data_IF_526808820128
#
_entry.id   IF_526808820128
#
_cell.length_a   1.000
_cell.length_b   1.000
_cell.length_c   1.000
_cell.angle_alpha   90.00
_cell.angle_beta   90.00
_cell.angle_gamma   90.00
#
_symmetry.space_group_name_H-M   'P 1'
#
loop_
_entity.id
_entity.type
_entity.pdbx_description
1 polymer ?
#
# COMPACT_ATOMS: atom_id res chain seq x y z
N UNK A 1 10.17 31.56 18.12
CA UNK A 1 11.12 30.13 17.69
C UNK A 1 10.53 29.09 18.27
N UNK A 2 9.49 28.84 19.52
CA UNK A 2 9.26 27.62 19.84
C UNK A 2 7.45 27.62 19.09
N UNK A 3 6.75 28.54 19.07
CA UNK A 3 5.34 28.90 18.57
C UNK A 3 5.87 27.76 16.95
N UNK A 4 7.02 28.22 15.95
CA UNK A 4 7.16 27.49 14.80
C UNK A 4 7.25 25.80 14.94
N UNK A 5 7.67 25.66 16.35
CA UNK A 5 8.06 23.77 16.27
C UNK A 5 6.88 23.31 16.59
N UNK A 6 5.87 24.07 17.59
CA UNK A 6 4.47 23.60 18.06
C UNK A 6 3.56 23.32 16.48
N UNK A 7 3.90 24.31 15.65
CA UNK A 7 2.89 24.09 14.60
C UNK A 7 3.42 23.62 13.21
N UNK A 8 4.32 23.33 13.64
CA UNK A 8 5.42 21.97 12.47
C UNK A 8 4.86 20.62 12.88
N UNK A 9 4.62 20.58 14.16
CA UNK A 9 3.98 19.23 14.56
C UNK A 9 2.88 19.05 14.61
N UNK A 10 2.03 19.61 14.60
CA UNK A 10 0.57 19.86 14.70
C UNK A 10 0.16 18.82 13.79
N UNK A 11 0.17 18.86 12.27
CA UNK A 11 0.06 17.59 11.36
C UNK A 11 0.70 16.65 10.88
N UNK A 12 1.94 16.48 11.68
CA UNK A 12 2.61 15.16 11.49
C UNK A 12 1.88 13.86 12.36
N UNK A 13 1.67 13.01 11.37
CA UNK A 13 1.07 12.05 10.69
C UNK A 13 1.91 10.61 11.06
N UNK A 14 1.90 9.61 11.60
CA UNK A 14 2.20 8.36 11.99
C UNK A 14 1.63 7.63 10.96
N UNK A 15 2.28 7.06 9.74
CA UNK A 15 1.13 6.31 9.01
C UNK A 15 1.43 4.93 8.87
N UNK A 16 0.67 4.33 9.66
CA UNK A 16 0.64 2.82 9.80
C UNK A 16 0.24 1.90 9.06
N UNK A 17 1.01 0.83 8.69
CA UNK A 17 0.39 -0.04 7.79
C UNK A 17 0.59 -1.91 8.34
N UNK A 18 -0.98 -1.76 8.39
CA UNK A 18 -1.53 -3.33 8.71
C UNK A 18 -1.07 -4.64 7.75
N UNK A 19 0.49 -5.20 7.76
CA UNK A 19 0.44 -6.21 7.36
C UNK A 19 0.36 -7.50 7.67
N UNK A 20 0.09 -9.02 7.39
CA UNK A 20 -0.30 -9.92 7.41
C UNK A 20 0.56 -10.75 8.41
N UNK A 21 2.03 -10.31 8.25
CA UNK A 21 3.17 -10.96 8.86
C UNK A 21 4.03 -9.69 9.86
N UNK A 22 3.94 -8.55 9.65
CA UNK A 22 4.02 -7.88 10.70
C UNK A 22 3.33 -6.07 10.53
N UNK A 23 3.39 -5.21 11.59
CA UNK A 23 2.96 -3.92 11.62
C UNK A 23 3.72 -3.09 11.48
N UNK A 24 3.95 -1.86 10.45
CA UNK A 24 5.18 -1.03 9.93
C UNK A 24 4.62 0.29 10.00
N UNK A 25 5.23 1.02 11.11
CA UNK A 25 5.00 2.49 11.02
C UNK A 25 5.93 3.45 10.79
N UNK A 26 5.98 4.65 10.71
CA UNK A 26 6.68 5.66 9.67
C UNK A 26 6.13 6.91 10.24
N UNK A 27 7.14 7.89 10.69
CA UNK A 27 7.02 9.29 10.87
C UNK A 27 7.82 10.12 9.58
N UNK A 28 7.08 11.28 9.09
CA UNK A 28 8.10 11.94 8.44
C UNK A 28 7.75 13.16 8.54
N UNK A 29 8.92 14.30 8.67
CA UNK A 29 8.65 15.92 8.44
C UNK A 29 9.34 16.62 7.36
N UNK A 30 8.78 17.73 7.05
CA UNK A 30 9.78 18.51 5.58
C UNK A 30 10.89 19.09 6.17
N UNK A 31 12.40 18.82 5.79
CA UNK A 31 13.15 19.55 6.33
C UNK A 31 13.49 20.64 5.38
N UNK A 32 14.80 21.01 5.25
CA UNK A 32 14.94 22.26 3.83
C UNK A 32 15.18 21.81 2.48
N UNK A 33 14.62 21.51 1.97
CA UNK A 33 14.31 20.90 0.89
C UNK A 33 14.04 19.45 0.41
N UNK A 34 13.91 19.10 1.84
CA UNK A 34 13.96 17.35 1.39
C UNK A 34 12.70 17.02 2.62
N UNK A 35 12.36 15.38 2.80
CA UNK A 35 12.11 15.07 3.92
C UNK A 35 12.92 14.02 4.71
N UNK A 36 12.37 14.57 5.88
CA UNK A 36 13.46 13.77 6.71
C UNK A 36 12.37 12.98 7.73
N UNK A 37 13.20 11.78 7.80
CA UNK A 37 12.24 10.54 8.50
C UNK A 37 13.12 10.81 10.19
N UNK A 38 11.75 11.10 10.55
CA UNK A 38 11.61 11.24 12.03
C UNK A 38 11.31 10.10 13.22
N UNK A 39 10.96 8.98 13.03
CA UNK A 39 10.65 7.64 13.38
C UNK A 39 10.75 6.70 12.80
N UNK A 40 11.01 5.11 12.83
CA UNK A 40 10.61 3.82 12.17
C UNK A 40 10.25 2.78 13.24
N UNK A 41 9.25 2.44 13.21
CA UNK A 41 8.96 1.09 13.49
C UNK A 41 8.50 -0.03 12.76
N UNK A 42 8.75 -1.46 12.87
CA UNK A 42 8.36 -2.73 12.85
C UNK A 42 8.23 -3.52 13.57
N UNK A 43 7.31 -4.22 14.17
CA UNK A 43 6.80 -5.34 15.17
C UNK A 43 6.08 -6.50 14.42
N UNK A 44 6.89 -7.73 14.21
CA UNK A 44 6.15 -8.70 13.83
C UNK A 44 5.12 -8.97 14.40
N UNK A 45 3.83 -9.45 13.80
CA UNK A 45 2.69 -10.21 14.57
C UNK A 45 2.66 -11.95 14.40
N UNK A 46 2.10 -12.42 15.29
CA UNK A 46 1.55 -13.70 14.97
C UNK A 46 0.64 -14.24 13.60
N UNK A 47 0.81 -15.51 13.27
CA UNK A 47 0.50 -15.94 11.79
C UNK A 47 -1.05 -16.16 11.91
N UNK A 48 -2.33 -14.97 11.36
CA UNK A 48 -3.60 -15.01 11.57
C UNK A 48 -3.68 -14.30 12.72
N UNK A 49 -3.38 -13.48 13.41
CA UNK A 49 -3.67 -12.17 13.82
C UNK A 49 -4.70 -11.37 12.68
N UNK A 50 -4.09 -11.44 11.42
CA UNK A 50 -4.66 -10.48 10.40
C UNK A 50 -5.14 -12.02 8.95
N UNK A 51 -6.27 -12.16 8.98
CA UNK A 51 -6.27 -12.69 7.83
C UNK A 51 -7.67 -12.21 6.73
N UNK A 52 -7.01 -11.99 5.61
CA UNK A 52 -8.06 -11.32 4.39
C UNK A 52 -8.35 -9.82 4.96
N UNK A 53 -7.28 -9.20 5.78
CA UNK A 53 -7.14 -8.24 5.85
C UNK A 53 -8.43 -7.19 6.84
N UNK A 54 -8.88 -9.04 7.78
CA UNK A 54 -9.57 -8.75 9.29
C UNK A 54 -8.96 -9.29 10.39
N UNK A 55 -9.31 -8.57 11.36
CA UNK A 55 -8.67 -8.96 12.41
C UNK A 55 -9.40 -9.55 13.67
N UNK A 56 -8.25 -10.43 13.71
CA UNK A 56 -9.07 -11.76 14.65
C UNK A 56 -8.90 -11.60 15.91
N UNK A 57 -7.71 -10.88 16.26
CA UNK A 57 -7.82 -10.12 18.01
C UNK A 57 -7.18 -9.09 18.04
N UNK A 58 -8.13 -8.19 18.13
CA UNK A 58 -8.00 -6.39 18.05
C UNK A 58 -6.90 -6.12 19.33
N UNK A 59 -7.52 -7.80 20.76
CA UNK A 59 -6.72 -6.98 21.79
C UNK A 59 -5.59 -7.07 21.85
N UNK A 60 -5.20 -8.21 21.20
CA UNK A 60 -3.25 -8.95 20.87
C UNK A 60 -2.55 -6.88 19.48
N UNK A 61 -3.50 -7.06 18.72
CA UNK A 61 -2.88 -6.22 17.49
C UNK A 61 -2.70 -4.96 18.33
N UNK A 62 -3.77 -4.51 19.46
CA UNK A 62 -3.50 -3.23 20.31
C UNK A 62 -2.52 -2.93 21.00
N UNK A 63 -1.69 -4.27 21.64
CA UNK A 63 -0.61 -4.61 22.15
C UNK A 63 0.67 -4.14 21.36
N UNK A 64 0.66 -4.68 19.95
CA UNK A 64 1.53 -4.64 18.85
C UNK A 64 1.61 -2.80 18.64
N UNK A 65 0.25 -2.00 18.22
CA UNK A 65 0.70 -0.77 18.48
C UNK A 65 0.81 -0.09 19.58
N UNK A 66 0.73 -0.48 20.84
CA UNK A 66 1.03 -0.09 22.07
C UNK A 66 2.53 -0.05 21.71
N UNK A 67 3.43 -1.16 21.54
CA UNK A 67 4.92 -1.43 21.48
C UNK A 67 5.69 -0.50 20.44
N UNK A 68 4.96 -0.26 18.89
CA UNK A 68 5.18 0.26 18.05
C UNK A 68 4.86 2.04 18.70
N UNK A 69 4.28 2.33 19.34
CA UNK A 69 3.89 3.78 20.01
C UNK A 69 5.02 4.08 20.55
N UNK A 70 5.74 3.50 21.18
CA UNK A 70 7.33 4.01 22.06
C UNK A 70 8.41 4.12 21.71
N UNK A 71 8.29 3.84 19.76
CA UNK A 71 9.48 4.38 19.02
C UNK A 71 9.16 6.04 18.53
N UNK A 72 8.19 6.22 18.72
CA UNK A 72 7.68 7.87 18.14
C UNK A 72 8.00 8.69 19.43
N UNK A 73 8.22 10.00 19.06
CA UNK A 73 8.14 10.87 20.22
C UNK A 73 6.31 11.44 20.78
N UNK A 74 6.37 11.32 21.97
CA UNK A 74 5.23 12.03 22.71
C UNK A 74 4.61 12.55 21.64
N UNK A 75 4.79 13.41 21.24
CA UNK A 75 4.26 14.60 20.43
C UNK A 75 3.49 13.47 19.12
N UNK A 76 3.58 12.64 18.64
CA UNK A 76 3.11 12.27 17.66
C UNK A 76 1.94 11.33 18.31
N UNK A 77 0.59 11.86 17.84
CA UNK A 77 -0.29 11.46 18.55
C UNK A 77 -1.77 10.69 16.90
N UNK A 78 -1.07 11.37 16.34
CA UNK A 78 -1.85 11.55 15.37
C UNK A 78 -1.67 10.22 14.24
N UNK A 79 -2.41 9.57 13.55
CA UNK A 79 -2.39 8.21 12.60
C UNK A 79 -3.21 8.47 11.28
N UNK A 80 -2.48 8.00 10.14
CA UNK A 80 -3.05 7.41 9.01
C UNK A 80 -2.97 6.47 8.65
N UNK A 81 -3.87 5.34 8.54
CA UNK A 81 -4.36 4.04 8.29
C UNK A 81 -4.54 3.65 6.66
N UNK A 82 -4.90 2.65 5.95
CA UNK A 82 -4.84 2.37 5.01
C UNK A 82 -6.11 0.88 5.18
N UNK A 83 -7.07 1.14 4.74
CA UNK A 83 -7.92 0.05 4.46
C UNK A 83 -7.53 -0.90 2.81
N UNK A 84 -7.51 -1.88 2.71
CA UNK A 84 -7.25 -3.17 1.52
C UNK A 84 -8.10 -3.89 1.01
N UNK A 85 -7.82 -4.51 0.11
CA UNK A 85 -8.62 -5.91 -0.08
C UNK A 85 -10.37 -6.22 -0.85
N UNK A 86 -10.71 -6.81 -0.90
CA UNK A 86 -12.07 -6.78 -1.10
C UNK A 86 -12.90 -6.43 -0.49
N UNK A 87 -12.93 -5.85 0.30
CA UNK A 87 -13.48 -4.53 0.92
C UNK A 87 -13.54 -2.93 0.87
N UNK A 88 -12.70 -3.20 0.03
CA UNK A 88 -12.62 -0.83 -0.68
C UNK A 88 -12.66 -1.39 -2.15
N UNK A 89 -13.87 -0.67 -2.63
CA UNK A 89 -14.08 -0.13 -3.98
C UNK A 89 -13.38 0.94 -4.10
N UNK A 90 -13.03 1.39 -5.48
CA UNK A 90 -12.75 2.48 -5.76
C UNK A 90 -12.95 2.07 -7.21
N UNK A 91 -13.17 3.76 -7.76
CA UNK A 91 -14.34 3.33 -9.45
C UNK A 91 -14.24 5.21 -9.36
N UNK A 92 -13.82 5.34 -10.62
CA UNK A 92 -14.07 6.61 -11.43
C UNK A 92 -14.98 6.64 -11.95
N UNK A 93 -16.32 7.36 -11.66
CA UNK A 93 -17.56 7.75 -12.15
C UNK A 93 -17.48 9.28 -12.97
N UNK A 94 -18.15 9.13 -14.06
CA UNK A 94 -18.34 10.77 -14.69
C UNK A 94 -19.63 10.93 -14.59
N UNK A 95 -19.61 12.46 -13.99
CA UNK A 95 -21.01 12.94 -13.26
C UNK A 95 -20.83 14.10 -13.67
N UNK A 96 -22.30 14.75 -13.94
CA UNK A 96 -22.50 16.28 -14.77
C UNK A 96 -21.51 17.15 -13.82
N UNK A 97 -20.74 18.44 -14.64
CA UNK A 97 -19.97 19.22 -14.62
C UNK A 97 -20.54 20.02 -13.80
N UNK A 98 -21.47 20.94 -14.12
CA UNK A 98 -22.83 21.59 -13.29
C UNK A 98 -23.07 21.07 -11.92
N UNK A 99 -22.88 20.20 -11.18
CA UNK A 99 -23.53 19.81 -9.74
C UNK A 99 -22.90 20.85 -8.88
N UNK A 100 -23.65 21.55 -8.25
CA UNK A 100 -23.27 21.85 -6.75
C UNK A 100 -22.25 20.38 -5.91
N UNK A 101 -21.67 21.23 -4.73
CA UNK A 101 -21.26 19.66 -3.62
C UNK A 101 -22.59 18.48 -3.49
N UNK A 102 -23.46 19.75 -2.88
CA UNK A 102 -24.64 18.64 -2.03
C UNK A 102 -25.43 17.56 -2.87
N UNK A 103 -25.49 18.64 -4.47
CA UNK A 103 -25.71 17.91 -5.28
C UNK A 103 -25.41 16.74 -6.48
N UNK A 104 -23.94 17.11 -6.15
CA UNK A 104 -22.98 15.75 -6.29
C UNK A 104 -22.75 14.60 -5.23
N UNK A 105 -23.15 14.92 -4.04
CA UNK A 105 -23.08 13.75 -2.65
C UNK A 105 -24.13 13.05 -3.00
N UNK A 106 -25.08 13.34 -3.66
CA UNK A 106 -26.96 12.78 -3.49
C UNK A 106 -26.34 12.03 -4.74
N UNK A 107 -25.50 12.64 -5.97
CA UNK A 107 -25.53 11.54 -7.24
C UNK A 107 -24.18 10.56 -6.63
N UNK A 108 -23.23 11.01 -6.38
CA UNK A 108 -22.61 9.70 -6.07
C UNK A 108 -23.10 8.79 -4.70
N UNK A 109 -23.68 8.72 -3.93
CA UNK A 109 -24.46 8.12 -3.15
C UNK A 109 -25.55 7.28 -4.13
N UNK A 110 -26.47 7.92 -4.98
CA UNK A 110 -27.05 7.11 -6.25
C UNK A 110 -26.49 6.27 -7.23
N UNK A 111 -25.13 6.56 -7.35
CA UNK A 111 -24.59 6.07 -8.53
C UNK A 111 -23.59 4.79 -7.46
N UNK A 112 -23.47 4.85 -6.28
CA UNK A 112 -22.84 4.03 -5.25
C UNK A 112 -23.70 2.75 -5.37
N UNK A 113 -25.20 3.23 -5.20
CA UNK A 113 -26.43 1.76 -4.87
C UNK A 113 -26.00 0.70 -5.87
N UNK A 114 -25.79 1.76 -6.91
CA UNK A 114 -25.62 0.95 -8.36
C UNK A 114 -24.59 0.24 -8.79
N UNK A 115 -23.43 0.65 -8.63
CA UNK A 115 -21.58 0.32 -8.69
C UNK A 115 -21.12 -0.42 -7.86
N UNK A 116 -21.58 -0.35 -6.51
CA UNK A 116 -21.10 -0.60 -5.41
C UNK A 116 -21.68 -1.87 -4.27
N UNK A 117 -21.37 -3.22 -4.53
CA UNK A 117 -21.95 -4.78 -3.99
C UNK A 117 -22.28 -4.88 -2.42
N UNK A 118 -22.16 -3.84 -1.90
CA UNK A 118 -22.77 -3.24 -0.52
C UNK A 118 -23.44 -2.54 -0.32
N UNK A 119 -24.21 -3.00 0.74
CA UNK A 119 -25.43 -1.71 1.31
C UNK A 119 -25.16 -0.63 2.07
N UNK A 120 -25.37 0.85 1.45
CA UNK A 120 -24.68 1.77 2.15
C UNK A 120 -25.00 2.12 3.27
N UNK A 121 -25.66 1.75 4.19
CA UNK A 121 -25.47 1.44 5.55
C UNK A 121 -24.47 0.80 6.10
N UNK A 122 -23.39 0.12 5.36
CA UNK A 122 -22.54 -1.22 5.33
C UNK A 122 -21.50 -0.67 5.08
N UNK A 123 -21.58 0.84 5.07
CA UNK A 123 -19.72 1.08 4.19
C UNK A 123 -19.84 2.77 4.75
N UNK A 124 -18.38 3.12 4.62
CA UNK A 124 -18.07 4.35 4.67
C UNK A 124 -18.23 4.84 2.85
N UNK A 125 -18.34 5.91 2.79
CA UNK A 125 -18.24 6.16 1.55
C UNK A 125 -17.52 7.66 1.22
N UNK A 126 -16.81 8.15 0.03
CA UNK A 126 -16.14 9.07 -0.10
C UNK A 126 -15.56 9.05 -1.50
N UNK A 127 -15.52 10.42 -1.98
CA UNK A 127 -15.48 11.17 -3.32
C UNK A 127 -14.41 12.05 -3.54
N UNK A 128 -13.73 12.04 -4.97
CA UNK A 128 -12.78 13.44 -5.03
C UNK A 128 -13.21 13.79 -6.62
N UNK A 129 -13.68 14.94 -7.08
CA UNK A 129 -13.87 15.06 -8.45
C UNK A 129 -12.33 15.17 -8.76
N UNK A 130 -11.44 14.50 -9.74
CA UNK A 130 -10.25 14.60 -10.44
C UNK A 130 -10.20 15.39 -11.38
N UNK A 131 -10.94 15.42 -12.30
CA UNK A 131 -10.45 16.00 -13.64
C UNK A 131 -11.80 16.53 -14.75
N UNK A 132 -11.68 17.14 -15.25
CA UNK A 132 -12.50 16.99 -16.98
C UNK A 132 -12.58 16.42 -17.71
N UNK A 133 -13.53 15.69 -17.59
CA UNK A 133 -13.70 14.18 -18.67
C UNK A 133 -13.18 14.32 -19.86
N UNK A 134 -12.44 13.31 -20.52
CA UNK A 134 -11.58 13.64 -21.28
C UNK A 134 -12.58 13.64 -22.55
N UNK A 135 -14.07 12.73 -22.98
CA UNK A 135 -15.24 12.56 -24.09
C UNK A 135 -16.10 13.70 -23.63
N UNK A 136 -16.42 14.73 -22.89
CA UNK A 136 -17.10 15.48 -22.46
C UNK A 136 -17.09 16.63 -21.92
N UNK A 137 -17.38 17.68 -22.33
CA UNK A 137 -16.83 19.20 -21.44
C UNK A 137 -18.11 18.87 -19.96
N UNK A 138 -19.26 18.29 -20.48
CA UNK A 138 -20.42 18.48 -19.25
C UNK A 138 -20.00 17.60 -18.40
N UNK A 139 -19.00 16.45 -18.32
CA UNK A 139 -18.83 15.89 -17.14
C UNK A 139 -17.22 15.86 -16.18
N UNK A 140 -17.38 15.70 -15.06
CA UNK A 140 -15.98 15.30 -14.71
C UNK A 140 -16.14 13.96 -14.24
N UNK A 141 -14.85 13.76 -13.88
CA UNK A 141 -14.85 12.30 -13.93
C UNK A 141 -14.12 12.39 -12.43
N UNK A 142 -15.31 11.78 -11.39
CA UNK A 142 -15.22 11.38 -10.06
C UNK A 142 -14.73 10.14 -9.39
N UNK A 143 -13.79 10.07 -8.59
CA UNK A 143 -13.35 9.24 -7.71
C UNK A 143 -14.31 8.92 -6.72
N UNK A 144 -14.36 7.56 -6.78
CA UNK A 144 -15.37 7.02 -5.82
C UNK A 144 -15.06 6.33 -5.17
N UNK A 145 -14.76 6.30 -3.38
CA UNK A 145 -14.33 5.47 -3.07
C UNK A 145 -15.34 5.08 -1.41
N UNK A 146 -15.15 3.40 -1.70
CA UNK A 146 -16.22 3.01 -0.63
C UNK A 146 -15.17 1.58 0.19
N UNK A 147 -15.49 1.67 1.78
CA UNK A 147 -14.87 1.05 2.24
C UNK A 147 -16.03 0.07 3.28
N UNK A 148 -15.77 -1.04 3.81
CA UNK A 148 -16.52 -1.43 4.85
C UNK A 148 -16.90 -1.21 6.13
N UNK A 149 -17.73 -0.62 6.99
CA UNK A 149 -17.23 0.22 8.01
C UNK A 149 -16.71 -1.04 9.10
N UNK A 150 -17.35 -2.10 9.10
CA UNK A 150 -16.67 -2.79 10.29
C UNK A 150 -15.26 -3.01 9.50
N UNK A 151 -14.55 -3.25 8.70
CA UNK A 151 -13.16 -3.05 8.44
C UNK A 151 -12.52 -1.67 9.04
N UNK A 152 -12.80 -1.04 8.76
CA UNK A 152 -12.47 0.44 9.11
C UNK A 152 -12.60 0.62 10.53
N UNK A 153 -13.62 0.36 11.11
CA UNK A 153 -14.20 0.66 12.74
C UNK A 153 -12.75 -0.17 13.55
N UNK A 154 -12.76 -1.68 13.03
CA UNK A 154 -11.61 -2.28 13.47
C UNK A 154 -10.90 -1.82 13.88
N UNK A 155 -9.69 -1.35 12.48
CA UNK A 155 -8.99 -1.03 12.57
C UNK A 155 -8.69 0.71 13.65
N UNK A 156 -9.37 1.28 13.34
CA UNK A 156 -9.72 2.40 14.20
C UNK A 156 -9.69 2.51 15.64
N UNK A 157 -10.39 1.64 15.53
CA UNK A 157 -10.71 1.10 17.55
C UNK A 157 -9.30 0.58 18.15
N UNK A 158 -8.54 -0.61 17.06
CA UNK A 158 -7.44 -1.26 17.70
C UNK A 158 -6.24 0.37 17.84
N UNK A 159 -6.25 1.32 17.13
CA UNK A 159 -5.14 2.13 17.64
C UNK A 159 -5.97 3.09 18.19
N UNK A 160 -7.02 3.46 18.35
CA UNK A 160 -7.31 4.47 19.35
C UNK A 160 -7.46 3.72 20.95
N UNK A 161 -7.64 2.44 20.87
CA UNK A 161 -7.22 1.80 22.34
C UNK A 161 -5.65 1.63 23.04
N UNK A 162 -4.82 1.91 21.62
CA UNK A 162 -3.48 1.95 21.86
C UNK A 162 -3.38 3.61 22.28
N UNK A 163 -4.13 4.41 22.04
CA UNK A 163 -3.90 5.43 22.69
C UNK A 163 -3.43 6.55 21.97
N UNK A 164 -3.71 6.55 20.72
CA UNK A 164 -3.47 7.47 19.39
C UNK A 164 -4.84 7.50 18.97
N UNK A 165 -4.81 8.72 17.91
CA UNK A 165 -5.63 9.13 17.32
C UNK A 165 -6.13 9.15 15.59
N UNK A 166 -6.70 8.33 14.72
CA UNK A 166 -6.89 8.33 13.64
C UNK A 166 -7.64 9.24 13.10
N UNK A 167 -6.65 10.42 12.11
CA UNK A 167 -7.31 11.52 11.31
C UNK A 167 -7.26 11.06 10.38
N UNK A 168 -6.62 9.71 9.53
CA UNK A 168 -7.19 9.66 7.82
C UNK A 168 -6.92 8.11 8.18
N UNK A 169 -7.99 7.57 7.65
CA UNK A 169 -8.15 5.91 6.64
C UNK A 169 -8.29 6.51 5.22
N UNK A 170 -7.34 6.14 4.09
CA UNK A 170 -6.54 6.10 3.34
C UNK A 170 -6.98 4.58 2.97
N UNK A 171 -6.97 4.78 1.42
CA UNK A 171 -7.03 3.28 0.31
C UNK A 171 -4.95 2.65 0.02
N UNK A 172 -5.18 1.91 0.32
CA UNK A 172 -4.02 1.19 0.56
C UNK A 172 -3.06 1.53 -1.19
N UNK A 173 -4.13 1.48 -2.26
CA UNK A 173 -3.64 1.70 -3.47
C UNK A 173 -3.47 3.42 -3.35
N UNK A 174 -3.78 3.92 -3.25
CA UNK A 174 -3.77 5.59 -3.43
C UNK A 174 -2.79 5.44 -1.81
N UNK A 175 -2.23 5.13 -1.29
CA UNK A 175 -1.51 5.22 -0.26
C UNK A 175 0.06 4.95 -0.91
N UNK A 176 0.00 3.90 -1.59
CA UNK A 176 1.12 3.40 -2.64
C UNK A 176 1.63 3.83 -3.61
N UNK A 177 0.42 4.36 -4.01
CA UNK A 177 0.54 5.34 -5.52
C UNK A 177 1.19 6.87 -5.40
N UNK A 178 1.13 7.42 -3.79
CA UNK A 178 1.21 8.65 -3.11
C UNK A 178 2.80 8.75 -3.46
N UNK A 179 3.42 7.33 -2.38
CA UNK A 179 4.61 7.16 -2.10
C UNK A 179 5.44 6.70 -3.14
N UNK A 180 5.34 6.31 -4.47
CA UNK A 180 5.66 5.79 -5.76
C UNK A 180 5.97 7.33 -6.37
N UNK A 181 5.42 8.24 -6.17
CA UNK A 181 5.28 9.90 -6.97
C UNK A 181 6.86 10.41 -6.88
N UNK A 182 7.26 10.15 -5.46
CA UNK A 182 8.92 10.25 -5.19
C UNK A 182 9.58 9.42 -5.96
N UNK A 183 9.86 8.47 -6.42
CA UNK A 183 10.46 7.75 -7.30
C UNK A 183 10.12 8.11 -8.89
N UNK A 184 8.86 9.03 -9.41
CA UNK A 184 9.45 9.28 -11.10
C UNK A 184 9.97 10.45 -11.05
N UNK A 185 10.66 10.15 -12.54
CA UNK A 185 11.48 11.37 -12.56
C UNK A 185 10.17 11.99 -13.84
N UNK A 186 10.74 13.48 -14.29
CA UNK A 186 9.77 14.56 -15.08
C UNK A 186 9.28 13.72 -16.19
N UNK A 187 9.72 12.18 -17.02
CA UNK A 187 9.75 11.69 -18.20
C UNK A 187 8.75 10.59 -17.83
N UNK A 188 8.56 10.31 -16.20
CA UNK A 188 7.59 8.90 -16.32
C UNK A 188 6.06 9.38 -15.88
N UNK A 189 5.99 10.45 -16.09
CA UNK A 189 4.42 11.58 -15.96
C UNK A 189 3.30 10.91 -16.71
N UNK A 190 3.89 11.12 -17.77
CA UNK A 190 2.94 10.69 -18.95
C UNK A 190 2.88 9.26 -19.34
N UNK A 191 3.76 8.51 -18.94
CA UNK A 191 3.72 6.84 -18.65
C UNK A 191 2.60 6.33 -17.97
N UNK A 192 2.24 5.41 -18.83
CA UNK A 192 1.79 3.97 -17.90
C UNK A 192 2.78 3.49 -16.81
N UNK A 193 2.65 3.13 -15.77
CA UNK A 193 3.83 2.68 -14.69
C UNK A 193 3.18 1.56 -13.93
N UNK A 194 3.10 0.52 -14.15
CA UNK A 194 2.80 -0.64 -13.18
C UNK A 194 3.69 -0.75 -11.89
N UNK A 195 2.70 -0.45 -10.68
CA UNK A 195 3.42 -0.53 -9.30
C UNK A 195 2.72 -1.83 -8.86
N UNK A 196 3.77 -2.72 -8.47
CA UNK A 196 3.36 -4.33 -7.84
C UNK A 196 4.08 -4.48 -6.14
N UNK A 197 2.60 -4.41 -5.54
CA UNK A 197 3.55 -4.84 -3.89
C UNK A 197 3.30 -6.18 -3.77
N UNK A 198 3.91 -6.57 -3.51
CA UNK A 198 4.09 -8.32 -2.90
C UNK A 198 4.63 -8.34 -1.16
N UNK A 199 3.45 -8.22 -0.50
CA UNK A 199 3.27 -8.78 0.78
C UNK A 199 3.40 -10.30 1.13
N UNK A 200 3.13 -10.37 2.66
CA UNK A 200 3.55 -11.80 2.89
C UNK A 200 2.23 -12.53 2.36
N UNK A 201 0.69 -12.37 2.61
CA UNK A 201 -0.24 -12.95 2.03
C UNK A 201 -0.63 -11.98 0.71
N UNK A 202 -0.63 -11.45 0.35
CA UNK A 202 -1.05 -10.06 -0.75
C UNK A 202 -0.20 -10.01 -1.59
N UNK A 203 -0.26 -9.55 -3.24
CA UNK A 203 0.20 -9.20 -4.10
C UNK A 203 -1.33 -7.89 -4.64
N UNK A 204 -0.94 -6.73 -4.77
CA UNK A 204 -1.58 -5.66 -5.36
C UNK A 204 -0.85 -5.19 -6.19
N UNK A 205 -1.43 -5.03 -7.65
CA UNK A 205 -1.22 -4.25 -8.73
C UNK A 205 -1.69 -3.13 -8.51
N UNK A 206 -1.20 -1.70 -9.15
CA UNK A 206 -1.53 -0.67 -9.61
C UNK A 206 -0.90 -0.18 -10.89
N UNK A 207 -1.62 0.07 -11.46
CA UNK A 207 -1.10 1.05 -12.95
C UNK A 207 -1.98 2.43 -12.52
N UNK A 208 -0.92 3.19 -12.39
CA UNK A 208 -0.67 5.01 -12.62
C UNK A 208 -0.32 5.53 -13.81
N UNK A 209 -0.95 6.78 -14.21
CA UNK A 209 -0.81 7.54 -14.81
C UNK A 209 -1.89 8.95 -14.47
N UNK A 210 0.04 10.13 -14.62
CA UNK A 210 -0.19 11.37 -14.28
C UNK A 210 -0.25 11.12 -12.64
N UNK A 211 0.31 10.30 -12.01
CA UNK A 211 0.15 10.18 -10.79
C UNK A 211 -1.36 9.73 -10.11
N UNK A 212 -1.95 9.23 -10.91
CA UNK A 212 -3.44 8.83 -10.72
C UNK A 212 -3.50 7.55 -10.40
N UNK A 213 -4.65 6.98 -10.02
CA UNK A 213 -4.62 5.34 -9.97
C UNK A 213 -5.81 5.06 -10.90
N UNK A 214 -5.66 4.35 -12.44
CA UNK A 214 -6.09 4.01 -13.47
C UNK A 214 -6.53 2.75 -12.92
N UNK A 215 -5.92 1.69 -12.63
CA UNK A 215 -6.47 0.37 -12.13
C UNK A 215 -6.00 0.11 -10.72
N UNK A 216 -6.86 -1.10 -10.40
CA UNK A 216 -6.11 -1.15 -8.91
C UNK A 216 -7.05 -2.67 -9.24
N UNK A 217 -5.53 -4.00 -8.93
CA UNK A 217 -6.13 -5.15 -8.61
C UNK A 217 -5.29 -6.24 -7.28
N UNK A 218 -6.16 -6.52 -5.99
CA UNK A 218 -5.52 -7.65 -5.55
C UNK A 218 -5.97 -8.58 -5.50
N UNK A 219 -4.64 -9.51 -5.11
CA UNK A 219 -5.33 -11.00 -4.74
C UNK A 219 -4.59 -11.60 -3.57
N UNK A 220 -4.99 -12.39 -3.05
CA UNK A 220 -4.26 -13.39 -2.09
C UNK A 220 -2.76 -14.68 -2.55
N UNK A 221 -2.13 -13.52 -2.63
CA UNK A 221 -0.45 -13.91 -3.46
C UNK A 221 0.59 -13.17 -3.05
N UNK A 222 1.47 -13.60 -2.31
CA UNK A 222 2.63 -13.57 -1.49
C UNK A 222 3.59 -14.25 -0.81
N UNK A 223 4.36 -13.43 -0.39
CA UNK A 223 5.63 -14.58 0.09
C UNK A 223 5.33 -15.74 0.94
N UNK A 224 4.30 -16.04 1.63
CA UNK A 224 3.79 -16.83 2.76
C UNK A 224 3.46 -17.97 1.72
N UNK A 225 3.15 -18.08 0.49
CA UNK A 225 3.09 -19.11 -0.43
C UNK A 225 4.46 -19.58 -0.75
N UNK A 226 5.51 -18.97 -0.97
CA UNK A 226 6.55 -20.03 -1.38
C UNK A 226 7.03 -20.66 -0.04
N UNK A 227 6.85 -19.78 1.47
CA UNK A 227 7.09 -19.91 2.81
C UNK A 227 5.94 -21.53 2.90
N UNK A 228 4.65 -21.63 2.81
CA UNK A 228 3.88 -22.63 2.85
C UNK A 228 4.52 -24.19 2.13
N UNK A 229 4.90 -23.78 0.56
CA UNK A 229 5.55 -24.61 -0.51
C UNK A 229 6.82 -25.05 0.03
N UNK A 230 7.43 -24.27 0.75
CA UNK A 230 9.53 -24.66 1.32
C UNK A 230 8.98 -25.64 2.64
N UNK A 231 7.76 -25.09 3.21
CA UNK A 231 7.52 -26.08 4.44
C UNK A 231 7.05 -27.44 4.25
N UNK A 232 5.86 -27.48 3.35
CA UNK A 232 5.47 -29.12 2.77
C UNK A 232 6.75 -29.92 2.04
N UNK A 233 7.24 -29.27 0.98
CA UNK A 233 8.54 -29.85 0.57
C UNK A 233 9.26 -30.53 1.74
N UNK A 234 10.25 -29.66 2.14
CA UNK A 234 10.95 -30.33 3.04
C UNK A 234 10.64 -30.63 4.58
N UNK A 235 9.23 -30.85 5.13
CA UNK A 235 8.58 -31.14 5.97
C UNK A 235 9.01 -29.80 7.35
N UNK A 236 9.26 -28.84 7.12
CA UNK A 236 9.39 -28.02 8.25
C UNK A 236 7.85 -27.36 8.75
N UNK A 237 8.63 -26.57 9.70
CA UNK A 237 7.13 -25.62 10.67
C UNK A 237 7.45 -24.40 9.56
N UNK A 238 6.15 -24.05 9.41
CA UNK A 238 5.32 -22.64 8.91
C UNK A 238 6.85 -22.00 9.24
N UNK A 239 6.92 -21.70 10.78
CA UNK A 239 7.55 -20.20 10.97
C UNK A 239 9.39 -20.71 10.95
N UNK A 240 10.25 -22.09 10.39
CA UNK A 240 11.38 -22.49 10.27
C UNK A 240 11.26 -22.40 9.00
N UNK A 241 10.29 -22.55 7.80
CA UNK A 241 10.78 -22.54 6.41
C UNK A 241 10.53 -20.55 6.17
N UNK A 242 10.26 -20.20 6.97
CA UNK A 242 9.99 -18.11 6.72
C UNK A 242 11.31 -18.06 7.27
N UNK A 243 11.85 -18.68 8.17
CA UNK A 243 13.11 -17.64 8.19
C UNK A 243 14.29 -18.28 7.75
N UNK A 244 14.40 -19.99 7.55
CA UNK A 244 15.29 -20.01 6.39
C UNK A 244 15.26 -19.16 4.77
N UNK A 245 13.80 -18.98 4.55
CA UNK A 245 12.97 -18.17 3.49
C UNK A 245 14.14 -16.77 4.12
N UNK A 246 14.26 -15.81 4.98
CA UNK A 246 14.63 -14.92 4.99
C UNK A 246 16.08 -15.00 4.81
N UNK A 247 16.61 -15.42 5.81
CA UNK A 247 18.46 -15.47 5.95
C UNK A 247 18.77 -15.98 4.34
N UNK A 248 17.72 -16.25 3.41
CA UNK A 248 18.58 -17.25 1.70
C UNK A 248 19.19 -18.39 2.90
N UNK A 249 18.96 -19.48 3.23
CA UNK A 249 19.36 -20.16 4.02
C UNK A 249 18.96 -21.90 3.45
N UNK A 250 17.96 -21.93 2.40
CA UNK A 250 17.37 -23.01 1.80
C UNK A 250 18.61 -24.05 0.94
N UNK A 251 17.91 -25.01 1.20
CA UNK A 251 18.57 -26.06 0.04
C UNK A 251 18.98 -25.93 -1.28
N UNK A 252 19.76 -26.94 -1.82
CA UNK A 252 20.73 -25.99 -3.16
C UNK A 252 18.91 -26.34 -4.09
N UNK A 253 18.34 -27.67 -3.89
CA UNK A 253 17.36 -27.58 -5.26
C UNK A 253 16.05 -26.76 -4.79
N UNK A 254 16.22 -26.22 -3.36
CA UNK A 254 15.16 -25.10 -3.35
C UNK A 254 14.70 -24.45 -4.41
N UNK A 255 15.90 -23.97 -5.25
CA UNK A 255 15.72 -22.80 -6.32
C UNK A 255 14.49 -23.27 -7.21
N UNK A 256 14.66 -24.72 -7.95
CA UNK A 256 14.07 -25.24 -8.54
C UNK A 256 12.78 -26.06 -8.10
N UNK A 257 12.79 -26.49 -7.42
CA UNK A 257 11.32 -27.21 -6.51
C UNK A 257 10.71 -25.74 -6.17
N UNK A 258 11.07 -24.65 -5.61
CA UNK A 258 10.11 -23.78 -5.11
C UNK A 258 10.14 -22.63 -5.44
N UNK A 259 11.55 -22.15 -5.54
CA UNK A 259 11.57 -20.61 -5.92
C UNK A 259 11.25 -20.42 -7.39
N UNK A 260 11.45 -21.17 -8.02
CA UNK A 260 10.59 -20.87 -9.64
C UNK A 260 9.55 -21.32 -9.91
N UNK A 261 9.31 -22.47 -9.68
CA UNK A 261 7.38 -22.36 -9.65
C UNK A 261 6.23 -20.96 -8.48
N UNK A 262 7.15 -20.70 -7.67
CA UNK A 262 6.63 -19.33 -7.07
C UNK A 262 6.51 -18.21 -8.01
N UNK A 263 7.61 -17.54 -8.07
CA UNK A 263 7.98 -17.01 -9.22
C UNK A 263 6.91 -16.58 -10.89
N UNK A 264 6.93 -18.56 -11.47
CA UNK A 264 6.09 -18.53 -12.02
C UNK A 264 4.63 -18.13 -11.67
N UNK A 265 4.25 -18.97 -10.64
CA UNK A 265 2.80 -18.36 -10.24
C UNK A 265 2.54 -16.75 -10.14
N UNK A 266 2.98 -16.03 -9.92
CA UNK A 266 3.30 -14.90 -9.80
C UNK A 266 3.46 -14.42 -10.76
N UNK A 267 3.86 -14.16 -11.82
CA UNK A 267 4.29 -13.81 -13.06
C UNK A 267 3.04 -14.38 -13.67
N UNK A 268 2.65 -15.53 -13.96
CA UNK A 268 0.99 -16.29 -14.30
C UNK A 268 -0.08 -15.31 -13.85
N UNK A 269 0.34 -14.74 -12.61
CA UNK A 269 -0.83 -13.44 -12.12
C UNK A 269 -0.51 -12.21 -12.88
N UNK A 270 0.61 -11.33 -12.55
CA UNK A 270 0.84 -10.16 -13.58
C UNK A 270 0.20 -10.47 -14.77
N UNK A 271 0.73 -11.42 -15.78
CA UNK A 271 0.38 -11.39 -17.20
C UNK A 271 -1.17 -11.26 -17.21
N UNK A 272 -1.62 -12.14 -16.19
CA UNK A 272 -3.35 -11.96 -16.25
C UNK A 272 -3.61 -10.37 -16.24
N UNK A 273 -3.46 -10.33 -15.04
CA UNK A 273 -4.22 -8.71 -13.97
C UNK A 273 -3.58 -7.76 -15.42
N UNK A 274 -2.28 -7.13 -16.27
CA UNK A 274 -2.12 -6.65 -16.98
C UNK A 274 -2.53 -6.92 -18.57
N UNK A 275 -2.80 -8.06 -18.95
CA UNK A 275 -3.85 -8.51 -19.98
C UNK A 275 -5.49 -7.80 -19.80
N UNK A 276 -5.86 -8.18 -18.47
CA UNK A 276 -7.27 -7.50 -18.22
C UNK A 276 -7.47 -5.55 -17.72
N UNK A 277 -6.08 -5.40 -17.76
CA UNK A 277 -6.43 -4.08 -17.85
C UNK A 277 -6.08 -3.63 -19.88
N UNK A 278 -5.47 -3.64 -20.21
CA UNK A 278 -5.02 -3.81 -21.83
C UNK A 278 -5.85 -4.17 -22.78
N UNK A 279 -6.54 -5.21 -22.26
CA UNK A 279 -8.16 -4.99 -22.85
C UNK A 279 -9.46 -4.06 -22.30
N UNK A 280 -8.86 -2.98 -21.72
CA UNK A 280 -9.89 -1.35 -21.63
C UNK A 280 -9.98 -1.13 -22.46
N UNK A 281 -10.93 -0.17 -22.68
CA UNK A 281 -11.05 0.82 -24.17
C UNK A 281 -10.30 1.88 -23.51
N UNK A 282 -9.53 2.27 -24.19
CA UNK A 282 -9.00 3.61 -23.89
C UNK A 282 -7.53 3.42 -22.72
N UNK A 283 -6.95 2.41 -22.85
CA UNK A 283 -6.02 1.67 -21.87
C UNK A 283 -4.42 2.86 -22.23
N UNK A 284 -3.86 3.11 -21.56
CA UNK A 284 -2.53 3.60 -21.66
C UNK A 284 -1.75 2.37 -21.73
N UNK A 285 -0.46 2.83 -22.70
CA UNK A 285 0.71 1.65 -22.57
C UNK A 285 0.84 1.94 -21.18
N UNK A 286 1.96 -0.04 -20.87
CA UNK A 286 2.30 0.20 -19.67
C UNK A 286 3.89 0.11 -19.96
N UNK A 287 5.09 1.34 -19.65
CA UNK A 287 6.10 1.29 -20.29
C UNK A 287 7.22 1.02 -19.00
N UNK A 288 6.81 1.04 -18.26
CA UNK A 288 7.85 0.97 -16.45
C UNK A 288 6.79 -0.22 -15.35
N UNK A 289 7.93 -0.81 -14.74
CA UNK A 289 7.34 -1.63 -14.02
C UNK A 289 7.89 -1.37 -12.24
N UNK A 290 7.44 -1.29 -11.34
CA UNK A 290 8.31 -0.86 -10.21
C UNK A 290 7.86 -1.56 -8.86
N UNK A 291 8.64 -2.76 -8.60
CA UNK A 291 8.64 -3.78 -7.97
C UNK A 291 8.79 -3.11 -6.01
N UNK A 292 7.73 -3.28 -5.29
CA UNK A 292 8.05 -3.34 -3.73
C UNK A 292 7.15 -4.19 -2.93
N UNK A 293 7.26 -3.65 -1.67
CA UNK A 293 6.67 -4.88 -0.84
C UNK A 293 7.65 -5.98 -0.19
N UNK A 294 7.28 -6.41 0.82
CA UNK A 294 8.28 -7.40 1.96
C UNK A 294 8.69 -9.25 1.42
N UNK A 295 8.31 -9.10 0.60
CA UNK A 295 8.41 -10.18 -0.24
C UNK A 295 10.36 -10.23 -0.27
N UNK A 296 10.90 -11.64 0.25
CA UNK A 296 12.71 -11.18 -0.32
C UNK A 296 12.98 -11.92 -1.61
N UNK A 297 11.77 -12.02 -2.69
CA UNK A 297 12.13 -12.82 -3.74
C UNK A 297 11.87 -11.39 -5.01
N UNK A 298 11.89 -10.63 -5.12
CA UNK A 298 11.36 -9.17 -5.38
C UNK A 298 12.71 -9.12 -6.86
N UNK A 299 14.06 -9.12 -6.31
CA UNK A 299 15.06 -9.23 -7.23
C UNK A 299 15.13 -10.62 -8.57
N UNK A 300 14.87 -11.60 -8.08
CA UNK A 300 14.56 -12.59 -8.63
C UNK A 300 13.38 -12.70 -9.61
N UNK A 301 11.90 -11.64 -9.10
CA UNK A 301 10.80 -11.65 -10.12
C UNK A 301 11.36 -10.29 -11.17
N UNK A 302 12.46 -9.48 -10.33
CA UNK A 302 12.67 -8.47 -11.12
C UNK A 302 13.10 -8.86 -12.25
N UNK A 303 14.15 -9.25 -12.25
CA UNK A 303 15.24 -10.54 -13.61
C UNK A 303 14.03 -10.89 -14.90
N UNK A 304 13.87 -11.30 -14.27
CA UNK A 304 12.26 -12.21 -14.91
C UNK A 304 11.26 -11.63 -15.31
N UNK A 305 11.01 -10.48 -15.24
CA UNK A 305 9.70 -9.66 -15.88
C UNK A 305 10.72 -9.07 -16.64
N UNK A 306 12.18 -8.55 -16.25
CA UNK A 306 12.76 -7.92 -17.38
C UNK A 306 13.18 -8.53 -18.71
N UNK A 307 13.13 -9.95 -18.61
CA UNK A 307 13.44 -10.80 -19.63
C UNK A 307 12.11 -11.11 -20.69
N UNK A 308 10.96 -10.89 -19.83
CA UNK A 308 9.31 -11.31 -20.39
C UNK A 308 8.58 -9.65 -20.76
N UNK A 309 8.73 -9.14 -20.32
CA UNK A 309 7.91 -7.50 -20.80
C UNK A 309 8.68 -6.85 -21.04
N UNK A 310 8.30 -5.93 -22.12
CA UNK A 310 9.22 -4.93 -23.20
C UNK A 310 9.24 -3.60 -22.20
N UNK A 311 9.37 -3.34 -21.07
CA UNK A 311 9.10 -2.62 -20.03
C UNK A 311 10.28 -2.66 -19.00
N UNK A 312 10.60 -1.60 -18.62
CA UNK A 312 11.75 -1.32 -17.52
C UNK A 312 11.20 -1.62 -16.12
N UNK A 313 12.08 -2.34 -15.53
CA UNK A 313 11.55 -3.23 -14.53
C UNK A 313 13.07 -2.73 -13.44
N UNK A 314 12.30 -2.15 -12.62
CA UNK A 314 12.98 -1.68 -11.09
C UNK A 314 12.26 -1.75 -9.57
N UNK A 315 13.03 -2.54 -8.38
CA UNK A 315 12.75 -2.55 -7.35
C UNK A 315 13.23 -1.11 -6.75
N UNK A 316 11.74 -0.77 -5.78
CA UNK A 316 11.66 0.54 -5.22
C UNK A 316 12.87 1.02 -4.24
N UNK A 317 13.31 2.12 -4.06
CA UNK A 317 14.12 2.28 -2.98
C UNK A 317 13.69 3.94 -2.62
N UNK A 318 12.50 4.13 -1.64
CA UNK A 318 11.51 5.13 -1.94
C UNK A 318 12.36 6.28 -0.74
N UNK A 319 13.47 6.08 -0.47
CA UNK A 319 14.43 6.73 0.52
C UNK A 319 15.40 7.25 0.03
N UNK A 320 15.56 7.09 -0.95
CA UNK A 320 16.95 8.06 -1.63
C UNK A 320 16.61 9.50 -1.62
N UNK A 321 17.75 10.04 -1.19
CA UNK A 321 17.69 11.67 -0.75
C UNK A 321 16.76 12.28 0.58
N UNK A 322 16.57 11.20 1.53
CA UNK A 322 15.67 11.91 2.67
C UNK A 322 17.17 12.15 3.99
N UNK A 323 16.64 12.74 4.77
CA UNK A 323 17.33 12.70 6.05
C UNK A 323 17.22 11.89 7.18
N UNK A 324 18.09 11.85 8.11
CA UNK A 324 17.50 10.70 9.33
C UNK A 324 17.74 11.68 10.63
N UNK A 325 16.71 11.41 11.69
CA UNK A 325 17.10 11.88 12.90
C UNK A 325 17.79 10.95 13.42
N UNK A 326 17.90 9.16 13.21
CA UNK A 326 18.55 8.07 13.66
C UNK A 326 19.87 7.14 13.06
N UNK A 327 20.49 6.71 13.34
CA UNK A 327 21.34 6.26 12.15
C UNK A 327 20.89 4.59 12.25
N UNK A 328 20.12 4.48 13.28
CA UNK A 328 19.23 3.16 13.31
C UNK A 328 18.36 3.27 12.29
N UNK A 329 17.75 3.72 11.53
CA UNK A 329 16.61 3.97 11.19
C UNK A 329 16.85 4.26 9.92
N UNK A 330 18.42 5.19 9.48
CA UNK A 330 18.58 4.80 8.06
C UNK A 330 19.22 3.79 7.94
N UNK A 331 20.03 2.85 8.63
CA UNK A 331 19.95 1.28 8.48
C UNK A 331 19.18 0.35 7.79
N UNK A 332 18.21 0.61 8.88
CA UNK A 332 16.75 -0.13 8.83
C UNK A 332 16.33 0.19 7.37
N UNK A 333 15.26 1.58 6.64
CA UNK A 333 15.36 1.32 5.81
C UNK A 333 16.65 1.23 4.56
N UNK A 334 17.69 1.19 4.46
CA UNK A 334 17.96 1.11 3.82
C UNK A 334 18.33 -0.90 3.11
N UNK A 335 18.38 -1.19 4.19
CA UNK A 335 18.45 -2.53 4.03
C UNK A 335 16.59 -3.47 3.50
N UNK A 336 15.56 -2.56 4.38
CA UNK A 336 14.06 -2.92 4.33
C UNK A 336 13.33 -1.73 3.55
N UNK A 337 13.66 -0.79 3.16
CA UNK A 337 12.89 -0.14 2.61
C UNK A 337 11.73 0.20 1.73
N UNK A 338 11.91 -0.70 0.61
CA UNK A 338 10.88 -1.27 0.15
C UNK A 338 10.04 -1.80 0.32
N UNK A 339 9.44 -2.18 1.66
CA UNK A 339 8.42 -2.41 2.81
C UNK A 339 7.48 -1.70 3.18
N UNK A 340 8.30 -0.71 3.07
CA UNK A 340 7.26 0.74 3.72
C UNK A 340 6.75 1.72 2.73
N UNK A 341 6.36 1.16 1.63
CA UNK A 341 6.06 2.19 1.07
C UNK A 341 4.56 2.58 0.93
N UNK A 342 3.68 1.76 1.45
CA UNK A 342 2.27 2.00 2.11
C UNK A 342 2.35 3.11 3.14
N UNK A 343 3.31 2.39 4.04
CA UNK A 343 3.20 3.50 5.46
C UNK A 343 4.02 4.65 5.16
N UNK A 344 4.48 4.91 4.53
CA UNK A 344 5.39 6.21 3.51
C UNK A 344 4.01 7.35 3.43
N UNK A 345 3.68 6.70 2.38
CA UNK A 345 2.56 6.88 1.23
C UNK A 345 1.04 7.40 2.30
N UNK A 346 0.91 7.00 3.60
CA UNK A 346 0.44 7.95 4.64
C UNK A 346 0.96 8.50 5.24
N UNK A 347 2.16 8.46 6.12
CA UNK A 347 3.03 9.51 6.56
C UNK A 347 3.21 10.93 5.73
N UNK A 348 3.12 10.82 4.27
CA UNK A 348 3.24 12.39 3.65
C UNK A 348 1.49 12.74 3.29
N UNK A 349 0.50 12.14 4.10
CA UNK A 349 -0.87 12.88 3.96
C UNK A 349 -0.50 14.03 5.15
N UNK A 350 0.48 13.66 6.06
CA UNK A 350 0.45 14.92 7.19
C UNK A 350 1.83 15.96 6.96
N UNK A 351 2.14 15.76 5.70
CA UNK A 351 3.61 16.63 5.23
C UNK A 351 3.19 17.81 3.82
N UNK A 352 1.68 16.94 3.22
CA UNK A 352 1.41 18.00 1.96
C UNK A 352 0.83 19.55 2.37
#
# INVERSE_FOLDING_TARGET
MFENIRKRNANALIGIDFGSNSIKALAISKGKGTFQIDAVAEVPIAKGLIVDNHFEDITKLTQVIKQIRKNFPASYKNVAIAVTGADVITKVIPMNADLNELELEAQVELEAENNIPFPLDEIFLDFEVICANANSKELNDVLVSAARKETVLSQVDCVEAAGLTTKVVDVASHALARACELLFLREDYDKGIAVVDIGASQMMLNILHQGQVIFSRSKNHGGAVCTQMMAEHYGFKFNEAEKIKIEHQWPVDCDVDIIAPFVNMTLNHLRFDLRMFSNAPDNIKVEKLILTGGCQLLSELAAQLAEEFEFDVEVADPFIGFEYKNESDKILLREAGVKYMIALGLALRGVQ
#
